data_IF_795196228170
#
_entry.id   IF_795196228170
#
_cell.length_a   1.000
_cell.length_b   1.000
_cell.length_c   1.000
_cell.angle_alpha   90.00
_cell.angle_beta   90.00
_cell.angle_gamma   90.00
#
_symmetry.space_group_name_H-M   'P 1'
#
loop_
_entity.id
_entity.type
_entity.pdbx_description
1 polymer ?
#
# COMPACT_ATOMS: atom_id res chain seq x y z
N UNK A 1 15.13 -9.50 -10.50
CA UNK A 1 14.80 -8.89 -10.49
C UNK A 1 13.88 -8.82 -10.35
N UNK A 2 13.25 -8.33 -10.37
CA UNK A 2 12.81 -7.63 -10.46
C UNK A 2 11.48 -7.79 -10.25
N UNK A 3 11.81 -7.96 -9.16
CA UNK A 3 10.28 -8.20 -8.66
C UNK A 3 9.53 -7.21 -9.43
N UNK A 4 8.68 -6.85 -9.89
CA UNK A 4 8.36 -6.33 -10.43
C UNK A 4 7.22 -5.44 -9.14
N UNK A 5 7.20 -4.19 -8.98
CA UNK A 5 5.95 -3.90 -7.72
C UNK A 5 4.89 -3.17 -9.03
N UNK A 6 4.59 -3.58 -9.87
CA UNK A 6 3.52 -3.27 -10.68
C UNK A 6 2.23 -3.89 -9.76
N UNK A 7 1.92 -5.23 -9.39
CA UNK A 7 0.66 -5.68 -9.29
C UNK A 7 0.65 -5.18 -7.76
N UNK A 8 1.57 -4.82 -6.66
CA UNK A 8 1.50 -4.50 -5.48
C UNK A 8 1.00 -2.50 -6.16
N UNK A 9 1.22 -1.91 -6.66
CA UNK A 9 0.53 -0.43 -7.32
C UNK A 9 -0.57 -0.82 -7.70
N UNK A 10 -0.63 -1.86 -8.32
CA UNK A 10 -2.04 -1.95 -9.01
C UNK A 10 -3.08 -2.78 -7.85
N UNK A 11 -2.64 -3.23 -6.81
CA UNK A 11 -3.76 -3.10 -5.71
C UNK A 11 -4.19 -2.29 -4.61
N UNK A 12 -2.61 -2.14 -4.75
CA UNK A 12 -2.87 -0.29 -3.82
C UNK A 12 -3.66 1.07 -4.76
N UNK A 13 -4.23 0.44 -5.90
CA UNK A 13 -4.56 1.71 -6.53
C UNK A 13 -6.03 1.85 -6.28
N UNK A 14 -6.63 0.84 -5.73
CA UNK A 14 -7.66 1.13 -5.32
C UNK A 14 -8.35 1.83 -4.16
N UNK A 15 -9.49 2.74 -4.31
CA UNK A 15 -9.66 3.28 -2.36
C UNK A 15 -9.54 2.23 -1.41
N UNK A 16 -10.19 1.40 -1.82
CA UNK A 16 -10.68 0.15 -0.51
C UNK A 16 -9.56 -0.49 -0.13
N UNK A 17 -9.27 -1.03 -1.49
CA UNK A 17 -7.81 -1.70 -0.49
C UNK A 17 -6.34 -1.07 -0.24
N UNK A 18 -6.22 0.43 -0.80
CA UNK A 18 -5.78 0.83 0.16
C UNK A 18 -5.88 1.20 1.39
N UNK A 19 -7.29 1.78 1.70
CA UNK A 19 -7.51 1.89 3.25
C UNK A 19 -7.39 1.08 4.26
N UNK A 20 -7.67 -0.54 3.49
CA UNK A 20 -7.36 -1.96 4.21
C UNK A 20 -6.42 -1.92 4.71
N UNK A 21 -5.12 -1.67 3.72
CA UNK A 21 -3.83 -1.53 4.50
C UNK A 21 -3.64 -0.83 4.79
N UNK A 22 -3.88 0.53 4.95
CA UNK A 22 -3.47 1.54 6.16
C UNK A 22 -4.35 0.91 7.21
N UNK A 23 -5.45 0.90 7.40
CA UNK A 23 -5.60 0.17 8.62
C UNK A 23 -5.21 -1.23 9.31
N UNK A 24 -4.74 -1.63 8.36
CA UNK A 24 -3.82 -3.34 8.87
C UNK A 24 -2.55 -2.50 9.43
N UNK A 25 -1.78 -1.47 9.25
CA UNK A 25 -0.73 -0.87 9.87
C UNK A 25 -0.74 -0.47 10.63
N UNK A 26 -2.20 0.85 10.47
CA UNK A 26 -2.15 1.53 11.95
C UNK A 26 -2.25 0.32 13.26
N UNK A 27 -3.00 -0.68 13.18
CA UNK A 27 -3.76 -1.02 14.39
C UNK A 27 -3.22 -3.19 14.57
N UNK A 28 -2.42 -3.30 13.45
CA UNK A 28 -1.86 -4.31 13.44
C UNK A 28 -3.02 -5.30 12.31
N UNK A 29 -2.48 -6.98 13.44
CA UNK A 29 -3.59 -7.63 12.46
C UNK A 29 -4.94 -7.61 13.22
N UNK A 30 -5.50 -7.91 11.87
CA UNK A 30 -7.64 -8.18 11.97
C UNK A 30 -8.13 -9.02 11.26
N UNK A 31 -9.42 -9.65 12.20
CA UNK A 31 -9.88 -10.11 11.15
C UNK A 31 -10.62 -9.69 10.04
N UNK A 32 -11.10 -10.34 8.84
CA UNK A 32 -12.16 -9.79 8.20
C UNK A 32 -12.81 -8.88 8.28
N UNK A 33 -13.67 -9.72 9.49
CA UNK A 33 -15.19 -8.98 9.67
C UNK A 33 -14.88 -7.55 10.54
N UNK A 34 -13.32 -7.38 11.10
CA UNK A 34 -13.10 -6.14 12.10
C UNK A 34 -12.91 -4.55 10.34
N UNK A 35 -12.74 -5.55 8.75
CA UNK A 35 -12.36 -4.60 7.95
C UNK A 35 -13.58 -3.91 7.15
N UNK A 36 -14.96 -4.62 7.44
CA UNK A 36 -16.26 -4.40 7.02
C UNK A 36 -16.24 -2.87 7.05
N UNK A 37 -16.07 -2.40 8.14
CA UNK A 37 -16.05 -0.34 8.70
C UNK A 37 -15.25 0.29 7.85
N UNK A 38 -14.10 -0.31 7.48
CA UNK A 38 -13.03 0.52 6.27
C UNK A 38 -13.85 1.09 5.25
N UNK A 39 -14.77 0.51 4.89
CA UNK A 39 -15.48 1.48 3.32
C UNK A 39 -16.93 1.01 3.20
N UNK A 40 -17.93 0.48 4.30
CA UNK A 40 -19.02 0.17 4.27
C UNK A 40 -19.25 -0.98 3.60
N UNK A 41 -18.54 -1.87 3.30
CA UNK A 41 -18.87 -3.08 2.27
C UNK A 41 -19.00 -4.15 2.84
N UNK A 42 -20.19 -5.25 2.22
CA UNK A 42 -20.33 -6.42 2.10
C UNK A 42 -19.06 -7.13 2.90
N UNK A 43 -19.21 -8.16 3.19
CA UNK A 43 -18.07 -9.76 3.86
C UNK A 43 -17.52 -10.41 2.10
N UNK A 44 -18.12 -10.52 1.48
CA UNK A 44 -18.17 -10.80 0.33
C UNK A 44 -17.00 -9.69 -0.44
N UNK A 45 -17.41 -8.77 -0.34
CA UNK A 45 -16.75 -7.77 -1.03
C UNK A 45 -15.38 -6.97 -0.59
N UNK A 46 -15.15 -7.15 0.87
CA UNK A 46 -13.59 -7.33 1.69
C UNK A 46 -13.40 -8.77 1.45
N UNK A 47 -13.77 -9.47 1.31
CA UNK A 47 -13.10 -10.77 1.21
C UNK A 47 -12.19 -10.82 -0.43
N UNK A 48 -12.98 -10.37 -1.37
CA UNK A 48 -12.15 -10.39 -2.41
C UNK A 48 -11.75 -9.33 -2.52
N UNK A 49 -11.48 -8.25 -2.13
CA UNK A 49 -10.39 -7.09 -1.94
C UNK A 49 -9.14 -7.74 -1.02
N UNK A 50 -8.93 -9.06 -0.06
CA UNK A 50 -8.04 -9.41 0.77
C UNK A 50 -7.37 -10.30 -0.02
N UNK A 51 -8.22 -10.93 -1.14
CA UNK A 51 -7.93 -11.75 -1.66
C UNK A 51 -6.40 -11.16 -2.85
N UNK A 52 -7.27 -10.26 -3.76
CA UNK A 52 -6.36 -9.21 -4.37
C UNK A 52 -5.12 -9.10 -3.64
N UNK A 53 -5.28 -8.29 -2.63
CA UNK A 53 -4.04 -8.01 -1.41
C UNK A 53 -2.83 -8.89 -1.35
N UNK A 54 -3.68 -10.24 -1.05
CA UNK A 54 -2.86 -11.11 -1.08
C UNK A 54 -1.65 -12.16 -2.15
N UNK A 55 -2.70 -11.73 -3.13
CA UNK A 55 -2.72 -12.38 -4.37
C UNK A 55 -1.15 -11.21 -5.14
N UNK A 56 -1.17 -10.16 -4.59
CA UNK A 56 0.36 -9.09 -4.67
C UNK A 56 0.90 -9.27 -4.16
N UNK A 57 1.25 -9.84 -2.65
CA UNK A 57 1.57 -10.22 -1.44
C UNK A 57 1.92 -8.88 -0.67
N UNK A 58 1.15 -8.28 -0.39
CA UNK A 58 0.85 -7.25 0.31
C UNK A 58 0.36 -7.54 1.46
N UNK A 59 -0.52 -8.67 1.90
CA UNK A 59 -0.94 -9.46 2.60
C UNK A 59 -0.90 -10.62 2.95
N UNK A 60 -0.90 -11.52 4.17
CA UNK A 60 -0.98 -12.52 4.67
C UNK A 60 -2.19 -12.73 5.85
N UNK A 61 -2.35 -13.92 4.87
CA UNK A 61 -3.70 -14.82 5.94
C UNK A 61 -2.75 -15.79 6.81
N UNK A 62 -3.55 -15.82 8.33
CA UNK A 62 -2.92 -16.28 9.27
C UNK A 62 -5.02 -17.24 9.61
N UNK A 63 -4.45 -18.81 10.25
CA UNK A 63 -5.45 -19.38 10.37
C UNK A 63 -5.46 -19.12 12.07
N UNK A 64 -6.64 -18.74 13.04
CA UNK A 64 -6.56 -18.90 14.40
C UNK A 64 -7.64 -19.28 14.96
N UNK A 65 -7.45 -20.32 15.41
CA UNK A 65 -8.75 -21.28 15.33
C UNK A 65 -9.72 -21.68 13.99
N UNK A 66 -11.06 -20.87 14.41
CA UNK A 66 -11.91 -20.31 13.22
C UNK A 66 -11.94 -19.33 12.55
N UNK A 67 -10.94 -18.54 12.85
CA UNK A 67 -10.89 -17.34 12.37
C UNK A 67 -9.42 -16.83 11.45
N UNK A 68 -9.98 -15.95 10.54
CA UNK A 68 -8.45 -15.91 9.65
C UNK A 68 -8.83 -14.14 9.97
N UNK A 69 -6.51 -14.53 10.21
CA UNK A 69 -6.34 -13.10 10.46
C UNK A 69 -5.73 -12.59 9.12
N UNK A 70 -5.74 -11.46 9.58
CA UNK A 70 -5.29 -10.35 7.90
C UNK A 70 -3.76 -9.59 8.76
N UNK A 71 -2.70 -9.81 8.26
CA UNK A 71 -1.66 -8.99 8.35
C UNK A 71 -0.69 -8.13 7.16
N UNK A 72 -0.50 -7.16 7.64
CA UNK A 72 0.65 -6.91 6.23
C UNK A 72 1.48 -7.45 5.97
N UNK A 73 2.17 -7.61 5.20
CA UNK A 73 3.88 -7.81 4.92
C UNK A 73 4.61 -7.01 4.63
N UNK A 74 5.51 -7.03 5.79
CA UNK A 74 6.78 -6.11 5.95
C UNK A 74 7.00 -5.62 5.17
N UNK A 75 8.15 -7.08 4.13
CA UNK A 75 9.20 -6.78 3.25
C UNK A 75 8.44 -6.22 1.65
N UNK A 76 7.10 -6.16 1.87
CA UNK A 76 6.33 -5.64 0.96
C UNK A 76 6.70 -4.10 1.05
N UNK A 77 5.95 -3.54 1.85
CA UNK A 77 5.87 -2.48 2.18
C UNK A 77 7.33 -1.80 2.14
N UNK A 78 8.35 -2.77 2.88
CA UNK A 78 9.65 -1.85 2.60
C UNK A 78 10.47 -2.02 1.44
N UNK A 79 9.93 -3.07 0.33
CA UNK A 79 10.25 -3.12 -0.93
C UNK A 79 9.49 -1.51 -1.71
N UNK A 80 8.27 -1.36 -0.96
CA UNK A 80 7.53 0.00 -1.81
C UNK A 80 8.52 1.27 -1.65
N UNK A 81 9.18 1.23 -0.33
CA UNK A 81 9.54 2.04 0.30
C UNK A 81 10.85 2.53 0.11
N UNK A 82 11.54 1.41 -0.71
CA UNK A 82 12.65 1.44 -0.96
C UNK A 82 13.02 2.24 -2.07
N UNK A 83 11.76 1.67 -3.18
CA UNK A 83 11.47 1.88 -4.46
C UNK A 83 11.64 3.73 -4.57
N UNK A 84 10.31 4.46 -3.29
CA UNK A 84 10.34 5.53 -3.10
C UNK A 84 11.59 6.37 -3.17
N UNK A 85 11.98 5.83 -1.85
CA UNK A 85 13.57 6.83 -1.23
C UNK A 85 14.35 6.54 -2.41
N UNK A 86 14.86 5.51 -3.25
CA UNK A 86 15.71 5.60 -4.30
C UNK A 86 14.97 6.55 -5.98
N UNK A 87 13.69 6.90 -5.59
CA UNK A 87 13.53 8.06 -6.64
C UNK A 87 13.65 9.43 -6.01
N UNK A 88 13.45 9.67 -4.29
CA UNK A 88 13.71 10.96 -3.50
C UNK A 88 14.40 11.29 -4.31
N UNK A 89 15.79 11.22 -4.68
CA UNK A 89 16.92 11.80 -5.14
C UNK A 89 16.67 13.01 -6.44
N UNK A 90 15.84 11.86 -7.01
CA UNK A 90 15.76 12.62 -8.78
C UNK A 90 14.47 13.65 -8.66
N UNK A 91 13.54 13.33 -7.72
CA UNK A 91 12.57 14.37 -7.29
C UNK A 91 13.07 15.53 -6.84
N UNK A 92 13.95 15.09 -5.93
CA UNK A 92 14.25 16.90 -5.18
C UNK A 92 15.35 17.68 -6.20
N UNK A 93 16.06 16.73 -7.06
CA UNK A 93 17.38 17.59 -7.71
C UNK A 93 16.27 18.72 -8.68
N UNK A 94 15.18 17.16 -9.26
CA UNK A 94 14.42 18.12 -10.69
C UNK A 94 13.29 19.39 -9.97
N UNK A 95 12.78 19.51 -8.53
CA UNK A 95 12.41 20.52 -7.68
C UNK A 95 13.32 21.54 -7.80
N UNK A 96 14.92 21.42 -7.25
CA UNK A 96 15.88 21.81 -7.01
C UNK A 96 16.16 23.01 -8.40
N UNK A 97 16.01 22.08 -9.47
CA UNK A 97 16.25 22.77 -11.08
C UNK A 97 15.23 23.50 -11.06
N UNK A 98 13.51 23.30 -11.39
CA UNK A 98 12.93 24.33 -11.39
C UNK A 98 13.09 25.90 -10.50
N UNK A 99 13.28 25.55 -9.05
CA UNK A 99 13.11 26.62 -8.52
C UNK A 99 14.12 27.48 -8.60
N UNK A 100 15.27 26.82 -9.18
CA UNK A 100 16.04 27.82 -10.39
C UNK A 100 15.85 28.66 -10.89
N UNK A 101 14.89 27.81 -11.96
CA UNK A 101 14.26 28.71 -13.38
C UNK A 101 13.47 29.51 -12.60
N UNK A 102 12.30 29.61 -11.62
CA UNK A 102 11.76 30.36 -11.37
C UNK A 102 12.37 31.42 -10.90
N UNK A 103 13.32 31.57 -9.97
CA UNK A 103 14.16 32.65 -9.71
C UNK A 103 14.59 33.56 -10.59
N UNK A 104 15.20 32.63 -11.54
CA UNK A 104 15.87 33.52 -12.98
C UNK A 104 14.37 34.36 -13.29
N UNK A 105 13.65 34.09 -13.05
CA UNK A 105 12.54 34.86 -13.92
C UNK A 105 11.97 35.86 -13.24
N UNK A 106 12.88 36.28 -12.58
CA UNK A 106 11.50 37.21 -11.23
C UNK A 106 12.52 38.82 -11.91
N UNK A 107 13.60 38.05 -12.51
CA UNK A 107 14.38 39.56 -13.02
C UNK A 107 14.00 40.05 -13.97
#
# INVERSE_FOLDING_TARGET
>A
MCSSLAPQFAALGDPTRLAIIERLMAEGPQPAGALQDVAEISAPAISRHLKVLRAAGLVHQQVDAQRRIYSVDPQAIRAIGTWTITRRDFWEGSLDRLAILLDSDKD
#
